data_IF_269466212953
#
_entry.id   IF_269466212953
#
_cell.length_a   1.000
_cell.length_b   1.000
_cell.length_c   1.000
_cell.angle_alpha   90.00
_cell.angle_beta   90.00
_cell.angle_gamma   90.00
#
_symmetry.space_group_name_H-M   'P 1'
#
loop_
_entity.id
_entity.type
_entity.pdbx_description
1 polymer ?
#
# COMPACT_ATOMS: atom_id res chain seq x y z
N UNK A 1 17.92 4.60 -3.90
CA UNK A 1 17.79 3.41 -3.18
C UNK A 1 16.84 2.68 -3.18
N UNK A 2 17.17 1.36 -3.45
CA UNK A 2 16.49 0.16 -3.65
C UNK A 2 15.39 -0.35 -1.89
N UNK A 3 14.38 -0.08 -2.11
CA UNK A 3 13.52 -0.56 -0.82
C UNK A 3 13.88 -1.69 -0.59
N UNK A 4 14.55 -2.48 -0.69
CA UNK A 4 14.50 -4.05 -1.20
C UNK A 4 14.04 -4.93 0.12
N UNK A 5 13.43 -5.06 0.87
CA UNK A 5 13.09 -5.53 2.16
C UNK A 5 11.52 -5.55 2.88
N UNK A 6 11.30 -4.69 1.67
CA UNK A 6 9.61 -5.06 2.17
C UNK A 6 8.72 -5.65 1.39
N UNK A 7 7.77 -6.15 2.33
CA UNK A 7 6.48 -6.44 1.52
C UNK A 7 5.34 -5.96 0.46
N UNK A 8 5.01 -5.83 -0.84
CA UNK A 8 5.08 -5.09 -1.73
C UNK A 8 3.60 -5.53 -1.97
N UNK A 9 2.34 -4.83 -1.77
CA UNK A 9 1.40 -5.00 -2.41
C UNK A 9 0.40 -3.68 -2.42
N UNK A 10 -0.04 -3.59 -4.11
CA UNK A 10 -0.24 -2.97 -5.45
C UNK A 10 -2.30 -3.13 -5.26
N UNK A 11 -2.29 -1.50 -5.36
CA UNK A 11 -3.50 -1.69 -5.58
C UNK A 11 -3.47 -0.18 -7.00
N UNK A 12 -4.69 -0.22 -7.68
CA UNK A 12 -5.36 0.38 -8.86
C UNK A 12 -6.46 0.87 -8.29
N UNK A 13 -6.81 2.08 -8.14
CA UNK A 13 -8.31 3.00 -7.59
C UNK A 13 -8.32 4.23 -8.18
N UNK A 14 -9.75 4.06 -8.22
CA UNK A 14 -10.45 5.47 -8.50
C UNK A 14 -10.23 6.65 -7.18
N UNK A 15 -9.90 6.21 -6.16
CA UNK A 15 -9.33 7.14 -5.02
C UNK A 15 -8.76 7.91 -5.33
N UNK A 16 -8.22 10.02 -4.92
CA UNK A 16 -6.97 10.26 -5.43
C UNK A 16 -6.11 10.18 -3.94
N UNK A 17 -5.28 10.80 -4.40
CA UNK A 17 -4.05 10.20 -3.37
C UNK A 17 -3.98 11.55 -2.39
N UNK A 18 -4.28 12.72 -2.79
CA UNK A 18 -4.37 13.65 -1.33
C UNK A 18 -5.26 13.42 -0.38
N UNK A 19 -6.54 13.22 -0.46
CA UNK A 19 -7.75 12.39 0.15
C UNK A 19 -7.47 11.08 1.39
N UNK A 20 -6.72 10.15 0.12
CA UNK A 20 -6.35 8.89 0.59
C UNK A 20 -5.43 8.82 1.63
N UNK A 21 -4.08 10.42 1.79
CA UNK A 21 -3.08 10.17 2.32
C UNK A 21 -3.66 10.80 3.72
N UNK A 22 -4.48 12.13 3.41
CA UNK A 22 -5.04 12.55 4.44
C UNK A 22 -5.88 11.80 6.15
N UNK A 23 -6.68 10.73 5.13
CA UNK A 23 -7.53 10.08 5.70
C UNK A 23 -6.32 8.71 6.55
N UNK A 24 -5.82 8.19 6.18
CA UNK A 24 -4.01 7.68 6.28
C UNK A 24 -3.33 8.08 7.91
N UNK A 25 -3.24 9.43 7.13
CA UNK A 25 -2.40 10.29 8.08
C UNK A 25 -3.48 10.42 9.81
N UNK A 26 -4.94 10.64 9.57
CA UNK A 26 -5.74 11.02 10.96
C UNK A 26 -5.83 9.39 10.93
N UNK A 27 -6.07 7.95 10.75
CA UNK A 27 -6.40 6.94 11.28
C UNK A 27 -4.97 6.11 11.73
N UNK A 28 -3.88 6.51 10.88
CA UNK A 28 -2.59 6.44 11.62
C UNK A 28 -2.26 6.88 12.82
N UNK A 29 -2.23 8.02 13.20
CA UNK A 29 -1.99 9.11 13.74
C UNK A 29 -3.09 8.78 15.09
N UNK A 30 -4.09 8.46 14.74
CA UNK A 30 -5.34 8.24 16.16
C UNK A 30 -5.22 6.80 16.75
N UNK A 31 -5.21 6.23 15.54
CA UNK A 31 -5.04 4.36 16.12
C UNK A 31 -3.33 3.67 16.53
N UNK A 32 -2.61 4.36 16.33
CA UNK A 32 -1.59 4.04 16.25
C UNK A 32 -0.22 4.64 17.03
N UNK A 33 -0.81 6.14 17.23
CA UNK A 33 -0.09 7.07 17.94
C UNK A 33 1.35 7.24 16.30
N UNK A 34 1.52 6.47 15.47
CA UNK A 34 2.16 6.88 14.49
C UNK A 34 2.53 8.50 13.93
N UNK A 35 3.64 9.12 13.32
CA UNK A 35 3.84 10.17 12.51
C UNK A 35 4.46 9.70 10.87
N UNK A 36 4.56 10.94 10.44
CA UNK A 36 4.53 10.52 9.01
C UNK A 36 5.97 11.38 8.24
N UNK A 37 6.79 11.11 7.37
CA UNK A 37 7.47 11.97 6.71
C UNK A 37 6.89 11.81 5.06
N UNK A 38 6.59 12.97 4.15
CA UNK A 38 6.33 12.97 3.03
C UNK A 38 7.24 13.39 1.81
N UNK A 39 7.10 12.28 0.92
CA UNK A 39 7.65 12.79 -0.20
C UNK A 39 7.76 13.35 -1.53
N UNK A 40 7.54 13.75 -2.50
CA UNK A 40 7.09 13.98 -3.91
C UNK A 40 8.54 14.38 -5.04
N UNK A 41 8.40 12.75 -5.38
CA UNK A 41 9.65 13.00 -6.96
C UNK A 41 9.10 12.53 -8.16
N UNK A 42 9.41 13.53 -8.91
CA UNK A 42 8.83 12.84 -10.24
C UNK A 42 7.11 12.51 -10.62
N UNK A 43 6.36 13.41 -10.28
CA UNK A 43 5.07 12.88 -9.67
C UNK A 43 4.94 11.73 -9.05
N UNK A 44 5.77 11.33 -8.21
CA UNK A 44 5.45 10.01 -7.07
C UNK A 44 4.94 10.92 -6.13
N UNK A 45 4.11 10.20 -5.13
CA UNK A 45 4.05 10.81 -3.52
C UNK A 45 4.46 9.70 -2.95
N UNK A 46 5.16 9.78 -1.75
CA UNK A 46 5.60 9.01 -0.82
C UNK A 46 5.22 9.10 0.66
N UNK A 47 4.77 8.67 1.40
CA UNK A 47 4.27 8.90 2.89
C UNK A 47 4.95 7.37 3.06
N UNK A 48 6.02 8.24 4.57
CA UNK A 48 6.59 6.64 5.13
C UNK A 48 6.26 7.13 6.65
N UNK A 49 5.51 6.06 7.79
CA UNK A 49 5.11 6.03 9.22
C UNK A 49 6.27 5.28 9.32
N UNK A 50 5.88 5.89 10.51
CA UNK A 50 7.18 5.45 11.73
C UNK A 50 6.46 5.92 13.11
N UNK A 51 6.80 4.71 14.35
CA UNK A 51 6.26 5.68 15.84
C UNK A 51 7.39 6.69 16.31
N UNK A 52 8.81 6.63 16.48
CA UNK A 52 9.51 7.79 16.95
C UNK A 52 10.85 7.62 16.07
N UNK A 53 11.47 8.71 16.38
CA UNK A 53 13.55 8.57 16.04
C UNK A 53 13.98 6.88 15.95
N UNK A 54 13.95 6.34 17.18
CA UNK A 54 14.54 5.22 16.34
C UNK A 54 14.29 4.06 15.94
N UNK A 55 12.79 3.81 15.96
CA UNK A 55 12.19 3.12 14.67
C UNK A 55 12.53 3.37 13.16
N UNK A 56 12.77 5.28 13.10
CA UNK A 56 12.81 5.77 11.81
C UNK A 56 14.66 5.53 11.24
N UNK A 57 15.39 5.51 12.32
CA UNK A 57 16.86 5.88 12.69
C UNK A 57 17.22 4.09 11.91
N UNK A 58 16.55 3.03 12.74
CA UNK A 58 16.71 1.66 12.68
C UNK A 58 15.86 1.15 11.06
N UNK A 59 14.80 2.20 10.51
CA UNK A 59 14.78 1.95 8.95
C UNK A 59 15.46 2.61 8.11
N UNK A 60 16.43 3.54 8.23
CA UNK A 60 17.44 4.00 7.19
C UNK A 60 18.77 2.96 7.50
N UNK A 61 18.79 2.18 8.21
CA UNK A 61 20.01 1.63 8.47
C UNK A 61 19.95 -0.11 7.91
N UNK A 62 18.40 -0.29 8.55
CA UNK A 62 18.22 -1.95 8.02
C UNK A 62 16.77 -2.18 7.10
N UNK A 63 16.37 -1.12 6.81
CA UNK A 63 15.53 -0.97 5.64
C UNK A 63 13.67 -1.35 6.93
N UNK A 64 12.82 -2.04 5.88
CA UNK A 64 11.24 -2.18 6.38
C UNK A 64 11.84 -3.58 7.18
N UNK A 65 11.63 -3.51 8.23
CA UNK A 65 11.75 -4.67 10.06
C UNK A 65 10.77 -4.46 11.15
N UNK A 66 10.26 -5.53 11.43
CA UNK A 66 9.67 -5.05 12.89
C UNK A 66 10.33 -5.16 14.20
N UNK A 67 10.14 -4.19 15.24
CA UNK A 67 10.86 -4.20 16.36
C UNK A 67 10.28 -5.48 17.22
N UNK A 68 11.30 -4.98 18.34
CA UNK A 68 11.24 -6.06 19.32
C UNK A 68 9.95 -6.31 19.93
N UNK A 69 8.58 -4.88 19.75
CA UNK A 69 7.38 -4.88 20.01
C UNK A 69 5.96 -5.29 18.96
N UNK A 70 7.31 -5.91 18.16
CA UNK A 70 6.35 -6.30 16.68
C UNK A 70 6.04 -5.18 15.81
N UNK A 71 6.48 -4.09 15.92
CA UNK A 71 5.75 -2.78 15.04
C UNK A 71 6.95 -2.08 13.77
N UNK A 72 6.81 -1.35 12.98
CA UNK A 72 7.46 -1.39 12.41
C UNK A 72 7.13 -0.03 11.46
N UNK A 73 8.74 0.47 10.72
CA UNK A 73 8.06 1.43 9.67
C UNK A 73 7.26 0.91 8.57
N UNK A 74 6.42 1.78 7.49
CA UNK A 74 5.70 1.23 6.55
C UNK A 74 5.51 2.54 5.33
N UNK A 75 5.59 2.12 4.03
CA UNK A 75 5.26 3.16 3.45
C UNK A 75 4.48 2.70 2.33
N UNK A 76 3.91 3.94 1.55
CA UNK A 76 3.13 4.22 0.62
C UNK A 76 3.13 5.01 -0.32
N UNK A 77 3.40 4.42 -1.80
CA UNK A 77 4.16 4.66 -2.67
C UNK A 77 2.90 4.96 -3.66
N UNK A 78 2.50 6.33 -4.26
CA UNK A 78 1.85 6.75 -4.76
C UNK A 78 1.97 7.36 -6.31
N UNK A 79 1.30 7.45 -7.54
CA UNK A 79 1.48 7.78 -8.60
C UNK A 79 -0.14 8.30 -8.79
N UNK A 80 -0.63 9.18 -10.19
CA UNK A 80 -1.69 9.10 -10.82
C UNK A 80 -0.95 8.19 -12.20
N UNK A 81 -1.83 7.61 -12.66
CA UNK A 81 -1.38 6.74 -13.86
C UNK A 81 -2.41 7.05 -14.75
N UNK A 82 -2.41 6.76 -16.14
CA UNK A 82 -3.13 6.02 -17.18
C UNK A 82 -3.24 4.49 -16.72
N UNK A 83 -4.31 4.09 -16.92
CA UNK A 83 -4.27 1.92 -17.04
C UNK A 83 -4.68 1.73 -18.76
N UNK A 84 -4.17 1.34 -19.33
CA UNK A 84 -4.45 0.90 -20.73
C UNK A 84 -3.69 -0.95 -20.15
N UNK A 85 -4.50 -1.42 -20.02
CA UNK A 85 -4.05 -2.76 -19.27
C UNK A 85 -5.12 -3.87 -19.79
N UNK A 86 -4.33 -5.34 -20.49
CA UNK A 86 -5.20 -6.39 -20.63
C UNK A 86 -4.88 -7.28 -19.11
N UNK A 87 -6.47 -7.82 -18.85
CA UNK A 87 -6.30 -8.35 -17.35
C UNK A 87 -6.96 -9.59 -18.38
N UNK A 88 -6.41 -11.35 -18.42
CA UNK A 88 -6.93 -12.26 -19.15
C UNK A 88 -7.93 -13.27 -17.91
N UNK A 89 -9.10 -13.36 -17.97
CA UNK A 89 -9.77 -14.26 -16.96
C UNK A 89 -9.55 -15.95 -17.59
N UNK A 90 -9.27 -16.12 -16.06
CA UNK A 90 -8.74 -17.60 -16.63
C UNK A 90 -9.77 -18.64 -15.66
N UNK A 91 -10.38 -20.04 -15.98
CA UNK A 91 -10.78 -20.79 -15.21
C UNK A 91 -9.83 -21.08 -14.57
N UNK A 92 -10.15 -21.33 -13.06
CA UNK A 92 -9.45 -22.58 -12.07
C UNK A 92 -10.05 -23.87 -11.97
N UNK A 93 -11.23 -23.99 -12.63
CA UNK A 93 -12.18 -25.52 -12.54
C UNK A 93 -13.14 -25.46 -13.44
N UNK A 94 -13.23 -26.50 -14.13
CA UNK A 94 -13.73 -27.47 -15.23
C UNK A 94 -15.12 -26.94 -15.23
N UNK A 95 -15.54 -25.92 -14.32
CA UNK A 95 -17.47 -26.04 -14.50
C UNK A 95 -18.10 -24.85 -15.27
N UNK A 96 -17.21 -24.16 -15.59
CA UNK A 96 -17.86 -22.78 -16.79
C UNK A 96 -17.89 -23.06 -18.19
N UNK A 97 -18.90 -22.43 -18.57
CA UNK A 97 -19.23 -22.55 -20.15
C UNK A 97 -18.42 -21.61 -21.07
N UNK A 98 -17.16 -20.77 -20.50
CA UNK A 98 -16.97 -19.87 -20.99
C UNK A 98 -15.33 -20.37 -21.63
N UNK A 99 -14.72 -19.98 -22.56
CA UNK A 99 -13.49 -20.21 -22.98
C UNK A 99 -12.59 -18.72 -22.25
N UNK A 100 -11.07 -18.80 -21.71
CA UNK A 100 -10.13 -17.87 -20.94
C UNK A 100 -10.62 -16.80 -22.02
N UNK A 101 -10.75 -15.18 -21.71
CA UNK A 101 -10.76 -14.46 -22.57
C UNK A 101 -9.91 -12.77 -21.90
N UNK A 102 -9.44 -12.11 -23.15
CA UNK A 102 -8.89 -10.49 -22.76
C UNK A 102 -10.06 -10.00 -22.70
N UNK A 103 -9.55 -8.59 -21.34
CA UNK A 103 -10.50 -7.67 -21.25
C UNK A 103 -9.65 -6.62 -20.76
N UNK A 104 -9.87 -5.55 -22.14
CA UNK A 104 -9.28 -4.33 -21.99
C UNK A 104 -9.54 -3.16 -21.13
N UNK A 105 -8.99 -2.97 -20.28
CA UNK A 105 -9.06 -2.08 -19.67
C UNK A 105 -8.32 -0.87 -19.67
N UNK A 106 -9.56 0.04 -19.72
CA UNK A 106 -8.83 1.41 -20.68
C UNK A 106 -9.28 2.65 -19.63
N UNK A 107 -8.33 3.42 -18.82
CA UNK A 107 -9.32 4.54 -17.43
C UNK A 107 -8.01 5.32 -17.57
N UNK A 108 -8.28 6.45 -18.40
CA UNK A 108 -7.30 7.55 -18.28
C UNK A 108 -7.15 8.33 -17.49
N UNK A 109 -7.75 8.27 -15.82
CA UNK A 109 -7.71 9.20 -15.05
C UNK A 109 -7.75 7.79 -13.80
N UNK A 110 -6.43 7.30 -13.34
CA UNK A 110 -6.63 5.98 -12.36
C UNK A 110 -5.25 6.55 -11.53
N UNK A 111 -5.57 5.48 -9.85
CA UNK A 111 -4.35 5.89 -8.96
C UNK A 111 -3.49 4.71 -8.47
N UNK A 112 -2.70 4.86 -8.42
CA UNK A 112 -1.63 3.56 -8.05
C UNK A 112 -1.02 3.89 -6.52
N UNK A 113 -0.95 3.30 -5.76
CA UNK A 113 -0.43 2.54 -4.86
C UNK A 113 0.37 1.36 -4.39
N UNK A 114 1.18 1.32 -4.24
CA UNK A 114 2.43 0.43 -3.17
C UNK A 114 1.90 0.56 -2.25
N UNK A 115 1.63 -0.07 -1.08
CA UNK A 115 1.34 -0.23 0.00
C UNK A 115 2.86 -0.65 0.92
N UNK A 116 3.85 -0.67 1.36
CA UNK A 116 5.18 -1.31 1.61
C UNK A 116 5.23 -1.67 3.16
N UNK A 117 4.71 -3.07 3.61
CA UNK A 117 5.62 -3.38 5.15
C UNK A 117 5.98 -4.07 5.27
N UNK A 118 6.49 -4.01 6.63
CA UNK A 118 7.67 -4.64 6.72
C UNK A 118 7.76 -6.20 7.09
N UNK A 119 6.92 -7.23 7.18
CA UNK A 119 6.76 -8.16 6.97
C UNK A 119 5.15 -8.65 6.53
N UNK A 120 5.03 -10.26 6.11
CA UNK A 120 3.49 -11.14 5.06
C UNK A 120 2.61 -10.50 6.20
N UNK A 121 1.59 -10.32 5.81
CA UNK A 121 0.51 -10.25 6.65
C UNK A 121 -0.13 -11.57 7.27
N UNK A 122 0.15 -12.41 6.54
CA UNK A 122 0.02 -14.07 7.16
C UNK A 122 0.49 -14.32 8.45
N UNK A 123 1.57 -13.52 8.14
CA UNK A 123 2.54 -14.02 9.14
C UNK A 123 2.73 -12.59 10.87
N UNK A 124 2.48 -11.58 10.25
CA UNK A 124 2.64 -10.38 10.98
C UNK A 124 1.06 -9.23 11.49
N UNK A 125 0.91 -9.49 12.29
CA UNK A 125 -0.46 -9.06 12.80
C UNK A 125 -0.43 -7.50 12.70
N UNK A 126 0.90 -7.19 13.12
CA UNK A 126 1.21 -5.81 12.62
C UNK A 126 1.04 -5.26 11.41
N UNK A 127 1.11 -5.87 10.02
CA UNK A 127 1.00 -5.72 8.72
C UNK A 127 -0.28 -5.83 8.46
N UNK A 128 -0.81 -6.71 9.15
CA UNK A 128 -2.07 -7.23 8.47
C UNK A 128 -3.32 -6.63 9.02
N UNK A 129 -2.98 -5.49 10.45
CA UNK A 129 -3.49 -4.35 10.85
C UNK A 129 -3.02 -3.44 9.80
N UNK A 130 -2.54 -2.83 9.51
CA UNK A 130 -1.89 -1.36 8.19
C UNK A 130 -2.76 -2.38 6.68
N UNK A 131 -2.36 -3.36 6.61
CA UNK A 131 -3.14 -3.66 5.11
C UNK A 131 -5.16 -3.74 5.28
N UNK A 132 -5.66 -3.62 6.27
CA UNK A 132 -6.88 -3.67 6.73
C UNK A 132 -7.31 -2.07 7.25
N UNK A 133 -6.49 -1.47 7.37
CA UNK A 133 -6.75 -0.18 7.62
C UNK A 133 -6.95 0.97 6.57
N UNK A 134 -5.62 0.50 5.58
CA UNK A 134 -5.67 0.53 4.19
C UNK A 134 -6.60 0.86 2.64
N UNK A 135 -6.76 -0.62 3.35
CA UNK A 135 -8.41 -1.34 2.35
C UNK A 135 -9.63 -0.50 2.96
N UNK A 136 -9.75 -0.40 4.33
CA UNK A 136 -11.08 0.43 4.46
C UNK A 136 -10.84 2.35 3.96
N UNK A 137 -9.36 3.12 3.73
CA UNK A 137 -9.20 3.86 3.50
C UNK A 137 -9.99 4.33 2.07
N UNK A 138 -9.46 2.84 1.08
CA UNK A 138 -9.85 2.53 -0.40
C UNK A 138 -11.35 2.66 -0.36
N UNK A 139 -11.96 1.73 0.50
CA UNK A 139 -13.61 1.60 0.31
C UNK A 139 -14.01 2.36 0.89
N UNK A 140 -13.86 2.87 1.91
CA UNK A 140 -14.40 4.50 2.78
C UNK A 140 -15.36 3.62 3.77
N UNK A 141 -15.14 2.48 4.46
CA UNK A 141 -15.71 1.36 5.20
C UNK A 141 -15.72 1.57 6.89
N UNK A 142 -15.03 3.01 7.24
CA UNK A 142 -14.79 3.26 8.76
C UNK A 142 -15.80 3.47 9.69
#
# INVERSE_FOLDING_TARGET
MTWTEGELYRFYTNKDIVTTYEKMIKSVGSQLGFTHDYIEFNDEKNILFYRDSAMLDSHLENGYHLDHNGEGCFGIESKNISMNHVATLHTFDTLNDFDPYDINLIFKDAYYYLLVLPEPVETSPFSARILRLFSCVLNNTF
#
